data_IF_662803063595
#
_entry.id   IF_662803063595
#
_cell.length_a   1.000
_cell.length_b   1.000
_cell.length_c   1.000
_cell.angle_alpha   90.00
_cell.angle_beta   90.00
_cell.angle_gamma   90.00
#
_symmetry.space_group_name_H-M   'P 1'
#
loop_
_entity.id
_entity.type
_entity.pdbx_description
1 polymer ?
#
# COMPACT_ATOMS: atom_id res chain seq x y z
N UNK A 1 -0.33 -3.06 6.96
CA UNK A 1 0.78 -2.35 7.94
C UNK A 1 0.91 -0.32 7.83
N UNK A 2 1.57 -0.04 8.95
CA UNK A 2 1.24 1.24 8.83
C UNK A 2 3.13 1.70 9.54
N UNK A 3 3.68 2.84 9.13
CA UNK A 3 5.19 2.76 8.72
C UNK A 3 5.27 3.82 9.96
N UNK A 4 6.27 4.21 10.99
CA UNK A 4 6.34 5.44 11.43
C UNK A 4 5.46 6.76 11.50
N UNK A 5 4.16 6.55 11.81
CA UNK A 5 3.26 7.65 11.71
C UNK A 5 3.73 8.77 12.69
N UNK A 6 3.97 9.86 12.87
CA UNK A 6 3.78 11.08 14.17
C UNK A 6 2.46 11.57 14.20
N UNK A 7 1.31 11.10 13.66
CA UNK A 7 0.03 11.10 13.56
C UNK A 7 -1.01 10.24 14.63
N UNK A 8 -2.25 10.44 14.25
CA UNK A 8 -3.33 9.21 15.09
C UNK A 8 -3.24 7.99 13.91
N UNK A 9 -3.04 8.26 13.07
CA UNK A 9 -3.28 6.90 12.14
C UNK A 9 -3.28 6.03 12.83
N UNK A 10 -2.35 4.98 13.66
CA UNK A 10 -2.51 3.52 14.40
C UNK A 10 -3.55 3.37 15.30
N UNK A 11 -3.87 4.40 15.90
CA UNK A 11 -5.11 4.64 16.77
C UNK A 11 -6.16 4.49 16.17
N UNK A 12 -6.32 5.35 14.99
CA UNK A 12 -8.10 5.30 13.84
C UNK A 12 -7.84 4.13 13.67
N UNK A 13 -6.90 3.69 12.51
CA UNK A 13 -6.74 2.05 12.46
C UNK A 13 -7.07 0.92 13.05
N UNK A 14 -6.50 0.91 14.51
CA UNK A 14 -6.62 0.18 15.53
C UNK A 14 -8.03 0.10 15.56
N UNK A 15 -9.29 1.07 15.62
CA UNK A 15 -10.25 0.91 16.07
C UNK A 15 -11.38 0.73 15.20
N UNK A 16 -11.03 1.01 13.56
CA UNK A 16 -12.06 0.83 12.54
C UNK A 16 -11.33 -0.84 12.54
N UNK A 17 -10.27 -1.83 12.54
CA UNK A 17 -10.41 -2.62 12.58
C UNK A 17 -11.38 -3.49 13.52
N UNK A 18 -11.25 -3.42 14.94
CA UNK A 18 -12.14 -3.56 15.83
C UNK A 18 -13.71 -3.93 15.75
N UNK A 19 -13.87 -2.60 14.72
CA UNK A 19 -15.62 -2.37 14.05
C UNK A 19 -15.37 -3.65 12.87
N UNK A 20 -14.57 -3.74 11.92
CA UNK A 20 -15.19 -4.35 10.59
C UNK A 20 -14.25 -5.81 10.58
N UNK A 21 -13.28 -6.32 11.46
CA UNK A 21 -12.65 -7.45 11.33
C UNK A 21 -13.38 -8.46 10.75
N UNK A 22 -14.32 -9.18 11.13
CA UNK A 22 -15.37 -9.72 11.43
C UNK A 22 -16.46 -9.69 10.03
N UNK A 23 -15.89 -8.78 9.33
CA UNK A 23 -16.47 -8.82 7.75
C UNK A 23 -15.81 -9.55 6.93
N UNK A 24 -14.21 -9.89 7.11
CA UNK A 24 -13.08 -10.00 6.37
C UNK A 24 -12.30 -11.70 7.26
N UNK A 25 -12.49 -12.34 6.18
CA UNK A 25 -12.10 -13.83 6.37
C UNK A 25 -10.94 -14.14 7.48
N UNK A 26 -9.75 -13.55 6.89
CA UNK A 26 -8.39 -12.92 7.99
C UNK A 26 -8.16 -11.80 7.98
N UNK A 27 -7.42 -11.05 9.17
CA UNK A 27 -6.92 -9.91 9.30
C UNK A 27 -5.58 -9.88 9.72
N UNK A 28 -4.88 -9.61 8.72
CA UNK A 28 -3.66 -9.33 9.75
C UNK A 28 -2.75 -7.61 9.60
N UNK A 29 -2.33 -7.23 10.70
CA UNK A 29 -1.92 -5.55 10.68
C UNK A 29 -0.60 -5.91 11.70
N UNK A 30 0.30 -4.89 11.11
CA UNK A 30 1.59 -5.08 11.36
C UNK A 30 1.66 -3.36 11.76
N UNK A 31 1.59 -3.15 12.40
CA UNK A 31 1.96 -1.48 13.04
C UNK A 31 3.57 -1.53 13.54
N UNK A 32 3.96 -0.28 12.75
CA UNK A 32 5.22 0.79 13.51
C UNK A 32 5.18 2.08 14.07
N UNK A 33 4.76 2.05 15.14
CA UNK A 33 5.18 3.77 15.60
C UNK A 33 6.48 3.83 16.38
N UNK A 34 7.76 2.94 16.77
CA UNK A 34 9.09 3.19 17.28
C UNK A 34 10.19 3.11 16.04
N UNK A 35 11.04 3.66 15.94
CA UNK A 35 11.04 4.88 16.00
C UNK A 35 10.02 5.48 15.39
N UNK A 36 9.79 7.41 15.58
CA UNK A 36 9.00 8.18 14.81
C UNK A 36 9.78 8.73 13.05
N UNK A 37 10.75 8.00 13.08
CA UNK A 37 11.44 8.52 11.69
C UNK A 37 12.60 7.79 11.56
N UNK A 38 13.32 7.52 10.41
CA UNK A 38 14.32 6.60 10.22
C UNK A 38 15.48 7.59 10.41
N UNK A 39 16.76 7.54 10.87
CA UNK A 39 18.18 8.11 11.80
C UNK A 39 18.35 9.05 9.97
N UNK A 40 18.21 8.21 9.08
CA UNK A 40 18.99 9.25 8.07
C UNK A 40 17.68 10.16 7.19
N UNK A 41 17.10 10.31 7.88
CA UNK A 41 15.52 11.60 7.29
C UNK A 41 16.45 12.53 7.50
N UNK A 42 16.04 13.46 6.15
CA UNK A 42 16.25 14.78 6.31
C UNK A 42 14.94 15.90 6.86
N UNK A 43 13.85 15.34 5.85
CA UNK A 43 12.73 15.91 6.08
C UNK A 43 11.74 14.63 5.89
N UNK A 44 10.17 15.35 6.15
CA UNK A 44 9.38 14.24 5.67
C UNK A 44 9.08 13.83 3.85
N UNK A 45 9.44 14.22 3.03
CA UNK A 45 10.14 14.02 1.79
C UNK A 45 11.01 13.42 1.16
N UNK A 46 11.56 12.98 2.12
CA UNK A 46 13.09 12.46 2.28
C UNK A 46 12.89 11.35 2.47
N UNK A 47 13.15 10.37 1.31
CA UNK A 47 12.75 8.50 1.74
C UNK A 47 14.29 7.86 1.50
N UNK A 48 15.22 7.87 2.33
CA UNK A 48 16.15 6.92 2.72
C UNK A 48 15.91 5.34 2.19
N UNK A 49 17.22 4.81 1.88
CA UNK A 49 17.44 3.83 1.13
C UNK A 49 16.95 2.50 2.39
N UNK A 50 16.81 2.59 3.32
CA UNK A 50 16.61 1.86 4.81
C UNK A 50 15.08 2.13 4.67
N UNK A 51 14.64 3.14 4.37
CA UNK A 51 12.92 2.94 4.38
C UNK A 51 12.30 2.59 2.84
N UNK A 52 13.01 2.72 2.18
CA UNK A 52 12.93 1.80 0.96
C UNK A 52 12.58 0.60 0.93
N UNK A 53 13.98 -0.11 1.50
CA UNK A 53 14.44 -1.36 1.86
C UNK A 53 13.14 -2.10 3.09
N UNK A 54 12.44 -1.12 3.80
CA UNK A 54 11.95 -1.23 5.07
C UNK A 54 10.14 -1.80 3.53
N UNK A 55 9.31 -0.57 2.79
CA UNK A 55 8.30 -0.92 2.12
C UNK A 55 8.62 -2.09 1.48
N UNK A 56 9.60 -2.22 0.78
CA UNK A 56 9.47 -3.80 -0.01
C UNK A 56 9.90 -4.79 0.74
N UNK A 57 10.28 -4.99 1.78
CA UNK A 57 10.02 -6.30 2.74
C UNK A 57 8.57 -6.09 2.98
N UNK A 58 7.94 -5.20 3.47
CA UNK A 58 6.24 -4.80 3.66
C UNK A 58 5.77 -5.63 2.37
N UNK A 59 5.78 -5.00 1.45
CA UNK A 59 4.85 -5.85 0.39
C UNK A 59 5.61 -6.86 -0.23
N UNK A 60 6.41 -7.65 0.13
CA UNK A 60 6.94 -8.90 -0.10
C UNK A 60 6.06 -10.27 0.80
N UNK A 61 6.23 -9.66 1.74
CA UNK A 61 5.61 -10.31 3.08
C UNK A 61 4.21 -10.36 2.66
N UNK A 62 3.48 -9.77 2.69
CA UNK A 62 2.39 -9.38 1.97
C UNK A 62 1.85 -10.83 0.78
N UNK A 63 2.65 -10.48 -0.14
CA UNK A 63 2.66 -11.23 -1.43
C UNK A 63 2.87 -12.89 -0.71
N UNK A 64 3.63 -12.79 -0.01
CA UNK A 64 3.97 -14.11 0.49
C UNK A 64 2.78 -14.54 1.00
N UNK A 65 2.01 -13.86 1.99
CA UNK A 65 0.89 -14.49 2.90
C UNK A 65 -0.26 -14.23 2.24
N UNK A 66 -0.56 -13.74 1.37
CA UNK A 66 -1.53 -13.51 0.01
C UNK A 66 -1.60 -15.29 -0.78
N UNK A 67 -0.33 -15.61 -1.18
CA UNK A 67 0.38 -17.21 -1.68
C UNK A 67 0.05 -18.16 -0.65
N UNK A 68 0.53 -18.18 0.53
CA UNK A 68 0.32 -19.32 1.69
C UNK A 68 -1.40 -19.27 1.84
N UNK A 69 -2.12 -18.08 2.03
CA UNK A 69 -3.64 -18.07 1.87
C UNK A 69 -4.48 -18.56 0.72
N UNK A 70 -3.71 -19.19 -0.43
CA UNK A 70 -4.18 -19.65 -1.33
C UNK A 70 -4.89 -18.24 -2.38
N UNK A 71 -5.03 -17.03 -1.96
CA UNK A 71 -5.68 -16.10 -3.08
C UNK A 71 -5.25 -16.37 -4.41
N UNK A 72 -6.35 -15.88 -5.47
CA UNK A 72 -5.71 -15.77 -6.60
C UNK A 72 -5.73 -14.65 -7.40
N UNK A 73 -5.87 -13.81 -6.26
CA UNK A 73 -5.61 -12.56 -6.77
C UNK A 73 -4.79 -11.76 -5.57
N UNK A 74 -4.20 -10.10 -5.67
CA UNK A 74 -3.66 -9.66 -4.95
C UNK A 74 -4.05 -8.04 -5.37
N UNK A 75 -4.12 -7.48 -4.46
CA UNK A 75 -4.62 -6.00 -4.70
C UNK A 75 -3.62 -5.56 -3.39
N UNK A 76 -2.39 -4.24 -3.82
CA UNK A 76 -1.81 -3.73 -3.37
C UNK A 76 -2.42 -1.91 -3.48
N UNK A 77 -2.90 -1.60 -2.39
CA UNK A 77 -3.83 -0.07 -2.26
C UNK A 77 -3.02 0.37 -1.15
N UNK A 78 -2.32 1.85 -1.44
CA UNK A 78 -1.97 2.49 -0.26
C UNK A 78 -3.42 3.41 -0.20
N UNK A 79 -2.67 4.36 1.36
CA UNK A 79 -3.83 5.08 1.89
C UNK A 79 -4.48 6.21 1.42
N UNK A 80 -3.51 6.37 0.09
CA UNK A 80 -4.22 8.24 -0.72
C UNK A 80 -5.17 7.34 -1.77
N UNK A 81 -5.22 6.36 -1.95
CA UNK A 81 -6.13 5.85 -3.06
C UNK A 81 -7.35 6.10 -2.95
N UNK A 82 -7.68 6.44 -3.26
CA UNK A 82 -9.63 6.82 -3.59
C UNK A 82 -10.46 6.20 -4.45
N UNK A 83 -10.47 5.09 -4.28
CA UNK A 83 -11.67 4.00 -5.12
C UNK A 83 -13.05 4.61 -5.14
N UNK A 84 -13.43 5.38 -5.87
CA UNK A 84 -15.07 6.19 -6.18
C UNK A 84 -15.64 5.29 -6.44
N UNK A 85 -15.38 4.14 -7.54
CA UNK A 85 -16.17 3.02 -8.91
C UNK A 85 -15.49 1.65 -7.96
N UNK A 86 -17.39 1.55 -7.27
CA UNK A 86 -17.26 -0.20 -6.55
C UNK A 86 -17.33 -0.96 -7.21
N UNK A 87 -17.13 -1.32 -8.84
CA UNK A 87 -16.71 -1.89 -9.43
C UNK A 87 -15.00 -2.13 -9.74
N UNK A 88 -14.34 -1.25 -9.53
CA UNK A 88 -12.86 -1.57 -9.83
C UNK A 88 -11.95 -2.77 -9.34
N UNK A 89 -12.60 -3.28 -8.43
CA UNK A 89 -11.83 -4.85 -8.33
C UNK A 89 -12.57 -5.83 -9.79
N UNK A 90 -13.57 -5.58 -9.68
CA UNK A 90 -14.36 -6.73 -11.15
C UNK A 90 -13.55 -6.67 -12.14
N UNK A 91 -13.88 -5.10 -12.54
CA UNK A 91 -13.40 -4.62 -13.93
C UNK A 91 -11.46 -4.97 -14.00
N UNK A 92 -10.85 -4.85 -12.86
CA UNK A 92 -9.25 -5.20 -12.89
C UNK A 92 -9.26 -7.15 -13.39
N UNK A 93 -9.98 -7.47 -12.28
CA UNK A 93 -10.02 -8.99 -12.80
C UNK A 93 -10.56 -9.37 -13.93
N UNK A 94 -11.55 -8.60 -14.64
CA UNK A 94 -11.86 -9.44 -15.81
C UNK A 94 -11.12 -9.10 -17.06
N UNK A 95 -9.70 -7.61 -16.94
CA UNK A 95 -9.04 -8.05 -17.83
C UNK A 95 -8.03 -9.24 -18.27
N UNK A 96 -7.90 -9.66 -17.04
CA UNK A 96 -7.44 -11.10 -17.31
C UNK A 96 -5.93 -10.88 -17.70
N UNK A 97 -4.65 -10.47 -16.83
CA UNK A 97 -3.75 -9.99 -17.29
C UNK A 97 -3.34 -10.34 -15.91
N UNK A 98 -1.64 -10.75 -15.91
CA UNK A 98 -0.54 -11.21 -14.62
C UNK A 98 -0.66 -9.33 -13.58
N UNK A 99 -0.79 -8.56 -14.40
CA UNK A 99 -0.53 -7.22 -13.58
C UNK A 99 -1.60 -6.06 -14.06
N UNK A 100 -2.31 -5.45 -13.71
CA UNK A 100 -2.85 -4.05 -14.19
C UNK A 100 -3.60 -3.29 -12.90
N UNK A 101 -3.29 -2.14 -13.09
CA UNK A 101 -3.78 -1.23 -12.51
C UNK A 101 -4.78 -0.09 -13.40
N UNK A 102 -5.61 0.35 -12.15
CA UNK A 102 -6.56 1.20 -12.33
C UNK A 102 -5.85 2.90 -12.56
N UNK A 103 -5.76 3.79 -13.68
CA UNK A 103 -5.32 4.90 -13.50
C UNK A 103 -6.06 5.32 -12.53
N UNK A 104 -5.42 6.49 -11.22
CA UNK A 104 -5.96 7.36 -10.65
C UNK A 104 -6.16 8.42 -11.21
N UNK A 105 -7.25 9.40 -10.82
CA UNK A 105 -7.08 10.38 -11.61
C UNK A 105 -6.26 11.23 -10.03
N UNK A 106 -5.15 12.27 -10.52
CA UNK A 106 -4.64 13.57 -9.90
C UNK A 106 -5.51 14.92 -9.91
N UNK A 107 -5.25 15.72 -8.95
CA UNK A 107 -5.07 17.54 -9.57
C UNK A 107 -4.44 17.85 -9.88
N UNK A 108 -3.04 17.32 -10.24
CA UNK A 108 -2.23 17.62 -10.88
C UNK A 108 -1.79 16.67 -12.02
N UNK A 109 -0.23 17.46 -13.10
CA UNK A 109 0.17 15.87 -13.89
C UNK A 109 0.73 14.83 -13.35
N UNK A 110 1.04 15.49 -11.76
CA UNK A 110 1.06 13.79 -11.38
C UNK A 110 0.12 12.49 -11.35
N UNK A 111 0.14 11.14 -11.81
CA UNK A 111 -0.34 9.97 -11.87
C UNK A 111 0.35 8.69 -11.06
N UNK A 112 -0.42 7.61 -10.99
CA UNK A 112 0.01 6.68 -10.14
C UNK A 112 0.83 5.74 -11.46
N UNK A 113 1.30 6.40 -12.80
CA UNK A 113 1.49 5.69 -14.01
C UNK A 113 2.75 6.56 -14.39
N UNK A 114 4.11 6.19 -14.87
CA UNK A 114 4.78 6.65 -16.13
C UNK A 114 4.80 6.31 -17.22
N UNK A 115 4.64 6.91 -18.22
CA UNK A 115 4.82 6.08 -19.72
C UNK A 115 5.87 6.04 -20.12
N UNK A 116 7.31 7.00 -19.82
CA UNK A 116 8.41 6.72 -20.11
C UNK A 116 9.40 6.53 -18.69
N UNK A 117 10.79 6.51 -19.26
CA UNK A 117 12.05 6.22 -18.47
C UNK A 117 13.16 6.58 -19.34
N UNK A 118 13.74 7.50 -18.58
CA UNK A 118 15.00 7.92 -19.33
C UNK A 118 16.17 6.85 -18.94
N UNK A 119 17.11 5.92 -19.82
CA UNK A 119 17.82 5.27 -19.99
C UNK A 119 18.85 5.40 -18.65
N UNK A 120 19.07 4.60 -18.04
CA UNK A 120 20.10 4.67 -16.99
C UNK A 120 21.33 4.45 -18.21
N UNK A 121 22.49 5.63 -17.82
CA UNK A 121 23.93 6.05 -18.73
C UNK A 121 24.80 4.37 -18.04
#
# INVERSE_FOLDING_TARGET
ATDHNVDNTTAILREWLKNVQNLYHDVEWRPMEDPPSYPEEIGPKHWPSSRFTHVMKLRQAALRAAREKWSDYILFIDADNLLTNPQTLNLMIAENKTLVAPMLESRSLYSNFWCGITPQA
#
